data_IF_695971827391
#
_entry.id   IF_695971827391
#
_cell.length_a   1.000
_cell.length_b   1.000
_cell.length_c   1.000
_cell.angle_alpha   90.00
_cell.angle_beta   90.00
_cell.angle_gamma   90.00
#
_symmetry.space_group_name_H-M   'P 1'
#
loop_
_entity.id
_entity.type
_entity.pdbx_description
1 polymer ?
#
# COMPACT_ATOMS: atom_id res chain seq x y z
N UNK A 1 -46.42 1.22 -12.23
CA UNK A 1 -45.34 1.14 -13.09
C UNK A 1 -44.30 1.48 -12.77
N UNK A 2 -44.18 2.15 -11.62
CA UNK A 2 -42.65 3.49 -11.16
C UNK A 2 -41.78 2.46 -10.36
N UNK A 3 -42.77 1.75 -9.42
CA UNK A 3 -41.76 1.04 -8.50
C UNK A 3 -40.83 0.33 -8.57
N UNK A 4 -41.16 -0.73 -9.37
CA UNK A 4 -40.49 -2.01 -9.78
C UNK A 4 -39.09 -1.79 -10.63
N UNK A 5 -38.99 -0.61 -10.93
CA UNK A 5 -37.99 0.10 -11.68
C UNK A 5 -36.62 0.33 -10.45
N UNK A 6 -37.79 1.33 -9.06
CA UNK A 6 -36.89 1.36 -7.97
C UNK A 6 -36.07 0.15 -7.06
N UNK A 7 -36.68 -0.87 -7.19
CA UNK A 7 -36.47 -2.00 -7.29
C UNK A 7 -35.23 -3.11 -7.38
N UNK A 8 -35.38 -2.66 -8.42
CA UNK A 8 -34.52 -3.13 -9.55
C UNK A 8 -33.10 -2.72 -9.65
N UNK A 9 -33.26 -0.90 -9.44
CA UNK A 9 -31.97 -0.38 -9.13
C UNK A 9 -31.08 -0.49 -7.81
N UNK A 10 -31.90 -0.24 -6.69
CA UNK A 10 -31.40 -0.65 -5.46
C UNK A 10 -31.03 -1.93 -6.02
N UNK A 11 -31.40 -2.88 -5.92
CA UNK A 11 -31.13 -4.62 -6.14
C UNK A 11 -29.77 -4.37 -6.71
N UNK A 12 -29.05 -3.79 -8.18
CA UNK A 12 -27.86 -3.75 -8.95
C UNK A 12 -26.82 -2.65 -7.90
N UNK A 13 -27.46 -1.70 -7.00
CA UNK A 13 -26.65 -0.73 -6.41
C UNK A 13 -26.03 -1.83 -5.09
N UNK A 14 -27.14 -2.57 -4.47
CA UNK A 14 -26.80 -3.43 -3.73
C UNK A 14 -26.14 -4.33 -4.04
N UNK A 15 -26.18 -4.65 -5.64
CA UNK A 15 -24.95 -5.76 -6.15
C UNK A 15 -23.39 -5.85 -6.29
N UNK A 16 -23.47 -4.13 -6.44
CA UNK A 16 -22.27 -3.77 -6.51
C UNK A 16 -21.33 -3.68 -5.24
N UNK A 17 -22.20 -3.05 -4.23
CA UNK A 17 -21.27 -2.85 -2.83
C UNK A 17 -21.05 -3.84 -2.29
N UNK A 18 -22.31 -5.24 -2.38
CA UNK A 18 -21.97 -6.70 -1.90
C UNK A 18 -20.68 -6.92 -2.81
N UNK A 19 -21.10 -6.71 -4.20
CA UNK A 19 -20.19 -7.54 -5.21
C UNK A 19 -18.43 -7.01 -4.61
N UNK A 20 -17.89 -6.30 -4.37
CA UNK A 20 -16.48 -5.90 -3.91
C UNK A 20 -16.42 -6.44 -2.55
N UNK A 21 -17.31 -7.20 -1.51
CA UNK A 21 -17.52 -7.29 -0.51
C UNK A 21 -17.17 -8.81 -0.40
N UNK A 22 -17.86 -9.42 -1.36
CA UNK A 22 -18.07 -11.11 -1.28
C UNK A 22 -17.25 -11.90 -2.21
N UNK A 23 -16.40 -10.82 -3.16
CA UNK A 23 -14.90 -11.40 -3.91
C UNK A 23 -14.19 -11.90 -2.59
N UNK A 24 -14.07 -10.64 -1.39
CA UNK A 24 -13.69 -10.92 0.03
C UNK A 24 -13.86 -12.27 0.83
N UNK A 25 -15.21 -12.67 0.86
CA UNK A 25 -15.65 -14.14 1.65
C UNK A 25 -15.90 -14.93 1.10
N UNK A 26 -15.26 -15.17 -0.38
CA UNK A 26 -15.45 -16.57 -0.88
C UNK A 26 -13.92 -17.55 -0.98
N UNK A 27 -13.06 -16.19 -0.36
CA UNK A 27 -11.97 -17.31 0.18
C UNK A 27 -12.14 -17.82 1.28
N UNK A 28 -12.59 -19.15 1.32
CA UNK A 28 -13.62 -19.68 2.53
C UNK A 28 -12.29 -20.68 2.88
N UNK A 29 -11.47 -20.22 4.07
CA UNK A 29 -10.24 -21.18 4.58
C UNK A 29 -9.52 -19.48 5.75
N UNK A 30 -10.70 -18.60 5.71
CA UNK A 30 -10.26 -17.33 6.97
C UNK A 30 -10.91 -17.44 7.86
N UNK A 31 -10.05 -18.03 9.10
CA UNK A 31 -11.16 -18.27 10.28
C UNK A 31 -11.02 -17.00 10.33
N UNK A 32 -12.37 -16.63 10.72
CA UNK A 32 -13.02 -15.49 11.52
C UNK A 32 -12.23 -14.92 12.58
N UNK A 33 -11.68 -13.92 12.81
CA UNK A 33 -11.23 -13.12 14.64
C UNK A 33 -10.49 -12.18 13.79
N UNK A 34 -10.71 -10.92 14.56
CA UNK A 34 -11.72 -9.97 15.01
C UNK A 34 -12.12 -8.70 13.81
N UNK A 35 -13.22 -8.29 14.06
CA UNK A 35 -14.01 -6.60 13.09
C UNK A 35 -13.02 -5.85 13.21
N UNK A 36 -12.05 -5.82 14.19
CA UNK A 36 -11.30 -4.40 14.34
C UNK A 36 -10.18 -3.73 13.75
N UNK A 37 -9.30 -4.64 12.44
CA UNK A 37 -8.27 -4.79 11.76
C UNK A 37 -8.34 -3.77 10.75
N UNK A 38 -9.04 -2.90 10.52
CA UNK A 38 -8.97 -1.59 9.35
C UNK A 38 -8.68 -0.62 9.94
N UNK A 39 -7.10 -0.15 9.12
CA UNK A 39 -6.55 0.64 9.38
C UNK A 39 -7.23 1.91 8.95
N UNK A 40 -7.58 2.56 10.33
CA UNK A 40 -8.31 3.85 10.41
C UNK A 40 -7.77 5.07 10.84
N UNK A 41 -7.13 6.29 10.07
CA UNK A 41 -6.80 7.13 10.46
C UNK A 41 -7.47 8.32 10.53
N UNK A 42 -7.21 9.47 11.46
CA UNK A 42 -8.07 10.60 11.76
C UNK A 42 -7.29 11.56 11.70
N UNK A 43 -8.07 12.22 10.65
CA UNK A 43 -7.43 13.50 9.92
C UNK A 43 -8.17 14.62 9.74
N UNK A 44 -8.27 15.93 10.84
CA UNK A 44 -9.50 16.64 10.98
C UNK A 44 -10.90 15.95 11.47
N UNK A 45 -10.87 15.32 12.17
CA UNK A 45 -11.93 14.53 13.30
C UNK A 45 -12.52 13.83 11.84
N UNK A 46 -12.17 13.29 10.26
CA UNK A 46 -12.94 12.31 9.58
C UNK A 46 -11.63 11.50 9.27
N UNK A 47 -12.64 10.44 9.72
CA UNK A 47 -12.21 8.44 9.68
C UNK A 47 -11.75 8.88 8.12
N UNK A 48 -10.26 7.76 8.05
CA UNK A 48 -10.36 7.52 6.27
C UNK A 48 -9.70 6.41 6.63
N UNK A 49 -10.06 5.13 5.84
CA UNK A 49 -9.40 4.03 5.58
C UNK A 49 -9.33 3.81 4.44
N UNK A 50 -7.95 3.31 4.09
CA UNK A 50 -7.09 2.59 3.44
C UNK A 50 -7.05 1.36 3.20
N UNK A 51 -7.16 0.40 2.20
CA UNK A 51 -7.05 -0.90 2.30
C UNK A 51 -5.54 -1.74 2.22
N UNK A 52 -4.88 -1.66 3.46
CA UNK A 52 -3.43 -2.55 3.23
C UNK A 52 -3.09 -3.15 1.72
N UNK A 53 -2.19 -2.48 1.26
CA UNK A 53 -1.86 -3.15 0.25
C UNK A 53 -1.58 -4.56 -0.03
N UNK A 54 -1.18 -5.42 1.41
CA UNK A 54 -1.00 -7.02 1.30
C UNK A 54 -1.57 -7.24 0.30
N UNK A 55 -3.30 -6.97 1.16
CA UNK A 55 -4.43 -8.04 0.51
C UNK A 55 -4.51 -8.18 -0.85
N UNK A 56 -3.88 -7.13 -2.21
CA UNK A 56 -3.19 -6.79 -3.37
C UNK A 56 -2.37 -7.64 -3.42
N UNK A 57 -1.57 -7.77 -2.83
CA UNK A 57 -0.24 -8.16 -2.79
C UNK A 57 -0.49 -10.27 -2.70
N UNK A 58 -1.22 -10.56 -1.54
CA UNK A 58 -1.46 -11.86 -1.51
C UNK A 58 -2.71 -12.22 -2.59
N UNK A 59 -4.03 -11.45 -2.81
CA UNK A 59 -4.43 -12.01 -4.09
C UNK A 59 -3.42 -11.89 -5.70
N UNK A 60 -2.31 -11.27 -6.13
CA UNK A 60 -1.77 -11.64 -7.06
C UNK A 60 -1.12 -12.61 -6.82
N UNK A 61 -0.24 -13.08 -5.43
CA UNK A 61 0.38 -14.14 -5.57
C UNK A 61 -0.62 -15.14 -4.90
N UNK A 62 -1.51 -15.47 -5.12
CA UNK A 62 -2.83 -16.56 -5.05
C UNK A 62 -2.85 -17.25 -6.61
N UNK A 63 -3.16 -15.88 -7.23
CA UNK A 63 -2.92 -15.81 -8.64
C UNK A 63 -1.93 -16.44 -9.82
N UNK A 64 -1.01 -16.80 -8.78
CA UNK A 64 0.66 -17.32 -9.41
C UNK A 64 1.18 -15.93 -10.26
N UNK A 65 1.19 -14.46 -10.16
CA UNK A 65 1.96 -13.49 -10.20
C UNK A 65 2.99 -13.93 -9.99
N UNK A 66 4.16 -13.18 -10.69
CA UNK A 66 5.57 -13.64 -10.87
C UNK A 66 6.22 -12.36 -9.94
N UNK A 67 6.45 -12.50 -8.83
CA UNK A 67 7.04 -11.62 -7.94
C UNK A 67 8.42 -11.38 -8.32
N UNK A 68 9.53 -12.20 -8.64
CA UNK A 68 10.51 -12.54 -9.49
C UNK A 68 11.17 -11.60 -9.85
N UNK A 69 12.42 -10.29 -8.91
CA UNK A 69 13.10 -9.43 -9.21
C UNK A 69 12.00 -7.86 -9.05
N UNK A 70 11.06 -8.00 -8.85
CA UNK A 70 9.92 -6.83 -8.30
C UNK A 70 10.53 -5.59 -7.19
N UNK A 71 11.25 -6.41 -6.69
CA UNK A 71 11.57 -5.88 -5.23
C UNK A 71 12.70 -4.83 -5.18
N UNK A 72 12.72 -3.68 -4.74
CA UNK A 72 13.72 -2.88 -4.62
C UNK A 72 14.50 -2.54 -3.64
N UNK A 73 15.50 -2.31 -3.01
CA UNK A 73 16.54 -2.00 -2.48
C UNK A 73 16.42 -0.65 -2.68
N UNK A 74 16.67 0.67 -1.35
CA UNK A 74 16.04 1.34 -1.62
C UNK A 74 18.08 2.53 -2.29
N UNK A 75 17.73 3.47 -2.26
CA UNK A 75 18.52 4.70 -2.45
C UNK A 75 19.11 5.13 -1.47
N UNK A 76 19.00 4.76 0.00
CA UNK A 76 19.27 4.50 1.45
C UNK A 76 18.47 5.12 2.48
N UNK A 77 18.64 5.45 3.25
CA UNK A 77 17.95 6.14 4.76
C UNK A 77 17.91 7.24 5.09
N UNK A 78 18.78 8.24 4.75
CA UNK A 78 18.99 9.14 5.15
C UNK A 78 18.42 10.50 4.18
N UNK A 79 16.94 10.70 4.52
CA UNK A 79 15.76 11.20 4.23
C UNK A 79 16.24 12.50 5.36
N UNK A 80 15.72 13.92 4.89
CA UNK A 80 15.42 14.99 5.85
C UNK A 80 14.38 15.25 6.40
N UNK A 81 13.04 14.77 5.37
CA UNK A 81 12.13 15.24 5.65
C UNK A 81 10.76 13.86 7.02
N UNK A 82 10.06 14.50 7.77
CA UNK A 82 9.45 13.18 7.96
C UNK A 82 8.41 12.63 7.23
N UNK A 83 7.88 13.09 6.50
CA UNK A 83 6.46 12.48 5.42
C UNK A 83 7.61 11.90 4.71
N UNK A 84 8.59 12.21 3.88
CA UNK A 84 9.42 11.62 2.99
C UNK A 84 9.99 10.20 3.58
N UNK A 85 10.86 10.27 5.13
CA UNK A 85 10.92 9.03 6.11
C UNK A 85 9.79 8.14 5.94
N UNK A 86 8.37 8.63 6.45
CA UNK A 86 7.18 7.86 6.83
C UNK A 86 7.03 6.67 5.27
N UNK A 87 6.95 7.77 4.30
CA UNK A 87 6.49 6.98 2.86
C UNK A 87 7.63 6.23 2.28
N UNK A 88 8.85 6.66 2.35
CA UNK A 88 10.21 5.64 2.14
C UNK A 88 10.09 4.22 3.34
N UNK A 89 9.85 4.70 4.41
CA UNK A 89 9.39 2.93 5.12
C UNK A 89 8.37 2.54 5.01
N UNK A 90 7.10 2.68 4.21
CA UNK A 90 6.14 1.86 3.87
C UNK A 90 6.79 1.32 2.55
N UNK A 91 7.49 2.17 1.72
CA UNK A 91 8.16 1.35 0.28
C UNK A 91 8.94 0.32 0.56
N UNK A 92 9.75 0.43 1.55
CA UNK A 92 11.04 -0.68 2.25
C UNK A 92 10.15 -1.40 2.58
N UNK A 93 8.92 -1.03 3.33
CA UNK A 93 7.81 -2.38 4.25
C UNK A 93 7.43 -3.55 2.89
N UNK A 94 6.79 -2.77 2.06
CA UNK A 94 6.67 -3.34 0.72
C UNK A 94 7.48 -3.94 0.02
N UNK A 95 8.44 -3.83 -0.39
CA UNK A 95 9.76 -4.54 -0.86
C UNK A 95 10.06 -5.84 -0.10
N UNK A 96 10.03 -5.36 1.13
CA UNK A 96 10.16 -6.43 2.24
C UNK A 96 9.11 -7.77 1.70
N UNK A 97 8.12 -7.21 1.98
CA UNK A 97 6.86 -8.59 2.03
C UNK A 97 7.55 -9.20 -0.09
N UNK A 98 7.57 -8.39 -0.76
CA UNK A 98 7.95 -8.98 -1.77
C UNK A 98 9.28 -10.54 -2.29
N UNK A 99 10.06 -9.72 -1.05
CA UNK A 99 11.48 -10.51 -0.53
C UNK A 99 10.95 -11.72 -0.09
N UNK A 100 10.18 -11.93 0.65
CA UNK A 100 9.67 -13.01 1.11
C UNK A 100 8.81 -13.58 0.04
N UNK A 101 7.85 -13.37 -0.55
CA UNK A 101 7.48 -14.34 -1.40
C UNK A 101 8.36 -14.70 -2.35
N UNK A 102 8.75 -14.23 -2.74
CA UNK A 102 11.05 -14.85 -3.70
C UNK A 102 11.30 -15.73 -2.79
N UNK A 103 11.41 -15.78 -1.83
CA UNK A 103 12.55 -16.34 -0.79
C UNK A 103 13.88 -15.45 -0.75
N UNK A 104 13.96 -14.32 -1.57
CA UNK A 104 15.38 -13.62 -1.82
C UNK A 104 16.16 -13.15 -0.26
N UNK A 105 16.59 -14.32 0.36
CA UNK A 105 16.89 -14.31 2.14
C UNK A 105 17.84 -12.78 2.43
N UNK A 106 18.71 -12.33 1.08
CA UNK A 106 19.60 -11.27 1.60
C UNK A 106 18.96 -9.91 1.21
N UNK A 107 18.05 -9.92 0.69
CA UNK A 107 17.37 -8.58 0.22
C UNK A 107 16.78 -8.46 1.14
N UNK A 108 15.88 -9.34 1.29
CA UNK A 108 14.97 -9.29 2.51
C UNK A 108 15.67 -8.65 3.91
N UNK A 109 17.01 -9.35 4.50
CA UNK A 109 17.14 -8.53 5.39
C UNK A 109 17.88 -7.05 4.97
N UNK A 110 18.39 -6.75 3.64
CA UNK A 110 18.71 -5.45 3.72
C UNK A 110 17.33 -4.40 3.80
N UNK A 111 16.82 -4.75 3.44
CA UNK A 111 14.90 -4.06 3.46
C UNK A 111 14.54 -3.86 4.90
N UNK A 112 14.48 -5.10 6.00
CA UNK A 112 14.43 -5.10 7.37
C UNK A 112 15.46 -4.16 7.58
N UNK A 113 16.42 -3.96 7.36
CA UNK A 113 17.53 -3.52 8.02
C UNK A 113 16.81 -1.95 7.82
N UNK A 114 16.62 -1.60 6.38
CA UNK A 114 16.01 -0.43 6.32
C UNK A 114 15.24 0.39 6.93
N UNK A 115 14.74 -0.94 7.43
CA UNK A 115 12.67 -0.35 7.94
C UNK A 115 13.59 -0.08 8.93
N UNK A 116 14.33 -0.57 9.58
CA UNK A 116 14.68 -0.32 11.06
C UNK A 116 15.34 1.09 11.00
N UNK A 117 16.32 1.40 10.17
CA UNK A 117 16.80 2.44 10.34
C UNK A 117 16.16 3.24 10.26
N UNK A 118 15.06 3.34 9.12
CA UNK A 118 13.72 4.72 8.52
C UNK A 118 13.05 4.41 10.27
N UNK A 119 12.43 4.00 10.79
CA UNK A 119 11.78 3.55 12.11
C UNK A 119 12.45 4.45 13.58
N UNK A 120 13.74 4.06 13.58
CA UNK A 120 14.93 5.13 14.40
C UNK A 120 14.88 6.40 14.01
N UNK A 121 14.98 6.63 12.17
CA UNK A 121 14.58 8.14 12.65
C UNK A 121 13.19 8.80 12.35
N UNK A 122 12.36 8.19 12.61
CA UNK A 122 10.75 8.46 13.08
C UNK A 122 11.28 8.31 14.60
N UNK A 123 11.27 7.82 15.60
CA UNK A 123 11.49 7.45 17.00
C UNK A 123 10.30 6.14 16.78
N UNK A 124 10.66 5.15 16.20
CA UNK A 124 9.82 4.01 16.70
C UNK A 124 10.54 2.65 16.71
N UNK A 125 11.53 2.96 16.62
CA UNK A 125 12.42 1.45 16.19
C UNK A 125 12.19 0.25 17.78
N UNK A 126 12.15 0.84 18.94
CA UNK A 126 11.79 0.14 19.95
C UNK A 126 10.78 -0.89 19.92
N UNK A 127 9.36 -0.12 19.49
CA UNK A 127 8.23 -0.42 19.40
C UNK A 127 7.59 -1.68 18.21
N UNK A 128 8.59 -1.44 17.09
CA UNK A 128 8.30 -2.53 16.24
C UNK A 128 9.42 -3.28 16.01
N UNK A 129 10.37 -3.11 17.02
CA UNK A 129 11.45 -4.61 16.61
C UNK A 129 11.35 -5.68 17.14
N UNK A 130 10.40 -5.92 17.99
CA UNK A 130 9.59 -7.16 18.57
C UNK A 130 8.85 -7.86 17.27
N UNK A 131 8.07 -6.72 16.63
CA UNK A 131 7.11 -7.44 15.30
C UNK A 131 8.00 -7.48 14.38
N UNK A 132 9.17 -6.93 13.82
CA UNK A 132 10.34 -7.30 13.10
C UNK A 132 11.09 -8.61 13.19
N UNK A 133 11.34 -8.63 14.90
CA UNK A 133 12.17 -10.45 14.74
C UNK A 133 11.18 -11.20 15.12
N UNK A 134 9.57 -11.29 14.76
CA UNK A 134 8.46 -11.99 14.69
C UNK A 134 8.34 -12.34 13.64
N UNK A 135 9.19 -11.30 12.54
CA UNK A 135 8.64 -11.58 10.60
C UNK A 135 9.85 -12.30 10.77
N UNK A 136 10.91 -12.17 10.79
CA UNK A 136 12.44 -12.77 10.96
C UNK A 136 12.39 -14.21 11.03
N UNK A 137 11.98 -14.61 12.60
CA UNK A 137 11.36 -15.93 12.79
C UNK A 137 10.44 -16.50 11.64
N UNK A 138 9.54 -16.29 11.32
CA UNK A 138 8.58 -17.22 10.38
C UNK A 138 9.23 -17.13 9.21
N UNK A 139 9.96 -16.25 8.76
CA UNK A 139 11.02 -16.72 7.44
C UNK A 139 11.65 -17.18 7.68
N UNK A 140 12.54 -17.54 8.61
CA UNK A 140 13.73 -18.58 8.84
C UNK A 140 13.62 -19.52 9.56
N UNK A 141 12.19 -19.81 9.26
CA UNK A 141 11.52 -21.22 9.64
C UNK A 141 10.96 -22.01 8.81
N UNK A 142 11.12 -21.31 7.89
CA UNK A 142 10.38 -21.68 6.29
C UNK A 142 8.68 -21.90 6.90
N UNK A 143 8.18 -20.51 7.67
CA UNK A 143 6.78 -21.40 7.67
C UNK A 143 5.97 -20.85 6.49
N UNK A 144 5.09 -21.37 6.85
CA UNK A 144 3.63 -21.29 5.78
C UNK A 144 3.35 -19.83 5.19
N UNK A 145 2.72 -19.62 4.31
CA UNK A 145 2.19 -18.19 3.76
C UNK A 145 1.19 -17.28 5.00
N UNK A 146 0.80 -18.57 5.50
CA UNK A 146 -0.27 -17.67 6.42
C UNK A 146 0.36 -17.30 7.96
N UNK A 147 1.55 -17.81 8.33
CA UNK A 147 2.48 -17.35 9.30
C UNK A 147 3.42 -16.36 9.22
N UNK A 148 3.66 -16.03 7.89
CA UNK A 148 4.13 -15.16 7.02
C UNK A 148 3.33 -13.51 6.95
N UNK A 149 2.04 -14.11 6.55
CA UNK A 149 0.83 -12.88 6.73
C UNK A 149 0.56 -12.48 7.90
N UNK A 150 0.73 -13.30 8.88
CA UNK A 150 0.32 -12.85 9.97
C UNK A 150 1.40 -12.17 10.43
N UNK A 151 2.69 -12.30 10.24
CA UNK A 151 3.73 -11.54 11.16
C UNK A 151 4.08 -10.02 9.93
N UNK A 152 3.56 -9.83 8.74
CA UNK A 152 3.63 -8.40 8.17
C UNK A 152 2.79 -7.82 8.60
N UNK A 153 1.32 -8.43 9.06
CA UNK A 153 0.26 -7.91 9.24
C UNK A 153 0.08 -7.10 10.68
N UNK A 154 0.99 -7.65 12.01
CA UNK A 154 1.36 -7.68 13.03
C UNK A 154 2.46 -6.40 13.55
N UNK A 155 3.58 -6.30 11.56
CA UNK A 155 4.51 -5.16 11.65
C UNK A 155 3.52 -3.69 11.12
N UNK A 156 2.65 -4.31 10.37
CA UNK A 156 1.49 -2.93 9.73
C UNK A 156 0.93 -2.67 11.53
N UNK A 157 0.56 -3.10 11.73
CA UNK A 157 -0.76 -2.84 12.65
C UNK A 157 0.53 -2.12 13.95
N UNK A 158 1.74 -2.62 14.08
CA UNK A 158 2.44 -1.74 15.17
C UNK A 158 2.88 -0.92 14.84
N UNK A 159 3.66 -0.66 13.44
CA UNK A 159 3.97 0.67 12.76
C UNK A 159 3.18 1.75 13.10
N UNK A 160 1.68 1.31 13.30
CA UNK A 160 0.78 2.43 12.68
C UNK A 160 0.41 2.59 14.16
N UNK A 161 0.17 2.09 14.99
CA UNK A 161 -0.25 2.29 16.55
C UNK A 161 1.48 2.90 17.21
N UNK A 162 2.37 2.60 16.78
CA UNK A 162 3.57 2.99 17.44
C UNK A 162 3.48 5.03 16.99
N UNK A 163 3.29 5.22 15.72
CA UNK A 163 2.87 6.76 15.92
C UNK A 163 1.67 7.35 16.13
N UNK A 164 0.49 6.52 16.05
CA UNK A 164 -0.70 7.40 16.43
C UNK A 164 -0.49 7.05 18.03
N UNK A 165 0.49 6.64 18.84
CA UNK A 165 0.55 6.55 20.50
C UNK A 165 0.90 7.77 20.45
N UNK A 166 1.99 8.09 19.47
CA UNK A 166 2.73 9.46 19.75
C UNK A 166 2.24 10.71 19.09
N UNK A 167 0.46 10.80 18.59
CA UNK A 167 -0.03 11.70 17.92
C UNK A 167 0.34 12.04 16.41
N UNK A 168 1.13 11.18 16.07
CA UNK A 168 1.29 11.31 14.53
C UNK A 168 0.93 10.71 13.32
N UNK A 169 -0.43 10.45 13.79
CA UNK A 169 -1.00 9.89 12.80
C UNK A 169 -1.16 10.56 11.30
N UNK A 170 -0.36 10.96 11.00
CA UNK A 170 -0.42 11.94 9.40
C UNK A 170 1.06 11.55 8.83
N UNK A 171 2.04 11.25 9.77
CA UNK A 171 3.29 10.09 9.61
C UNK A 171 2.68 8.82 9.73
N UNK A 172 1.36 8.28 10.34
CA UNK A 172 1.05 6.54 9.60
C UNK A 172 0.44 6.66 8.72
N UNK A 173 -0.78 7.86 7.99
CA UNK A 173 -0.81 7.50 6.81
C UNK A 173 0.02 7.67 5.42
N UNK A 174 0.98 8.17 6.01
CA UNK A 174 2.61 8.67 5.30
C UNK A 174 3.07 7.03 5.00
N UNK A 175 2.98 6.19 5.62
CA UNK A 175 3.52 4.68 5.73
C UNK A 175 2.93 4.35 4.41
N UNK A 176 1.71 3.96 4.45
CA UNK A 176 0.59 3.41 4.17
C UNK A 176 1.01 3.77 2.42
N UNK A 177 0.29 5.18 2.66
CA UNK A 177 0.65 5.65 1.16
C UNK A 177 1.84 5.09 0.28
N UNK A 178 3.06 5.33 1.46
CA UNK A 178 3.92 5.09 0.91
C UNK A 178 4.19 3.16 0.30
N UNK A 179 3.39 2.66 1.11
CA UNK A 179 3.07 0.79 0.88
C UNK A 179 2.65 0.34 0.03
N UNK A 180 1.52 1.48 -0.59
CA UNK A 180 0.36 1.77 -1.94
C UNK A 180 1.40 1.97 -3.15
N UNK A 181 1.89 2.92 -2.59
CA UNK A 181 2.55 3.48 -4.42
C UNK A 181 3.87 2.60 -4.85
N UNK A 182 4.16 1.63 -3.55
CA UNK A 182 5.35 0.83 -4.09
C UNK A 182 4.77 -0.45 -4.79
N UNK A 183 3.92 -0.93 -4.14
CA UNK A 183 3.17 -1.82 -4.81
C UNK A 183 2.44 -1.59 -6.01
N UNK A 184 1.94 -0.77 -6.50
CA UNK A 184 1.42 -0.05 -7.65
C UNK A 184 2.58 -0.52 -8.68
N UNK A 185 3.45 0.48 -7.99
CA UNK A 185 4.71 0.49 -9.03
C UNK A 185 5.34 -1.28 -9.85
N UNK A 186 5.63 -2.57 -8.27
CA UNK A 186 6.07 -3.33 -8.52
C UNK A 186 5.12 -4.33 -9.34
N UNK A 187 4.14 -4.38 -8.47
CA UNK A 187 2.77 -4.87 -9.68
C UNK A 187 2.68 -4.62 -10.94
N UNK A 188 2.72 -2.96 -11.63
CA UNK A 188 2.82 -2.49 -13.16
C UNK A 188 3.92 -2.95 -13.79
N UNK A 189 5.31 -3.25 -13.05
CA UNK A 189 6.34 -3.63 -13.34
C UNK A 189 6.20 -5.32 -14.20
N UNK A 190 5.77 -5.93 -12.67
CA UNK A 190 5.58 -7.45 -13.23
C UNK A 190 4.19 -7.55 -14.09
N UNK A 191 3.14 -7.06 -14.44
CA UNK A 191 2.03 -6.95 -15.11
C UNK A 191 2.72 -6.77 -16.67
N UNK A 192 3.51 -5.93 -16.99
CA UNK A 192 4.47 -5.66 -18.20
C UNK A 192 4.72 -6.94 -19.05
N UNK A 193 5.53 -7.49 -18.23
CA UNK A 193 6.19 -8.86 -18.61
C UNK A 193 5.21 -9.99 -19.02
N UNK A 194 3.78 -10.05 -18.19
CA UNK A 194 2.80 -10.72 -18.75
C UNK A 194 1.82 -10.58 -17.63
N UNK A 195 0.80 -10.59 -17.95
CA UNK A 195 -0.46 -10.46 -16.71
C UNK A 195 -1.79 -10.93 -17.56
N UNK A 196 -2.28 -11.56 -16.74
CA UNK A 196 -3.67 -12.36 -17.08
C UNK A 196 -5.10 -11.31 -16.63
N UNK A 197 -5.83 -11.29 -17.13
CA UNK A 197 -7.26 -10.54 -16.96
C UNK A 197 -7.90 -10.04 -15.65
N UNK A 198 -7.64 -11.76 -14.75
CA UNK A 198 -7.95 -11.48 -12.99
C UNK A 198 -7.02 -10.55 -12.58
N UNK A 199 -5.62 -10.51 -13.07
CA UNK A 199 -4.78 -10.01 -12.36
C UNK A 199 -4.36 -8.29 -12.52
N UNK A 200 -5.05 -8.02 -13.59
CA UNK A 200 -5.67 -6.45 -14.06
C UNK A 200 -6.63 -5.90 -13.15
N UNK A 201 -7.25 -7.10 -12.74
CA UNK A 201 -8.59 -6.05 -11.64
C UNK A 201 -8.15 -5.49 -10.72
N UNK A 202 -7.36 -5.94 -9.89
CA UNK A 202 -5.97 -5.50 -9.45
C UNK A 202 -6.19 -3.54 -9.38
N UNK A 203 -5.69 -3.48 -10.56
CA UNK A 203 -5.70 -2.34 -10.69
C UNK A 203 -7.08 -0.69 -10.77
N UNK A 204 -7.84 -2.16 -10.34
CA UNK A 204 -9.19 -0.59 -10.75
C UNK A 204 -9.82 -0.36 -9.29
N UNK A 205 -8.69 0.31 -9.07
CA UNK A 205 -9.00 1.04 -7.62
C UNK A 205 -9.46 2.13 -7.68
N UNK A 206 -10.21 2.89 -8.28
CA UNK A 206 -10.69 4.35 -8.53
C UNK A 206 -10.49 5.54 -6.69
N UNK A 207 -11.35 4.58 -6.08
CA UNK A 207 -12.00 4.79 -4.92
C UNK A 207 -10.66 5.13 -3.74
N UNK A 208 -9.66 3.91 -3.91
CA UNK A 208 -8.30 4.51 -3.39
C UNK A 208 -7.27 5.40 -3.55
N UNK A 209 -7.07 5.83 -5.06
CA UNK A 209 -6.46 7.14 -5.60
C UNK A 209 -7.31 8.31 -5.29
N UNK A 210 -8.41 8.31 -4.92
CA UNK A 210 -9.43 9.04 -5.10
C UNK A 210 -8.92 9.21 -3.44
N UNK A 211 -9.13 8.80 -2.41
CA UNK A 211 -9.08 8.53 -0.94
C UNK A 211 -7.42 9.47 -0.62
N UNK A 212 -6.28 9.02 -1.58
CA UNK A 212 -5.08 9.12 -1.46
C UNK A 212 -4.92 10.43 -1.84
N UNK A 213 -5.67 10.95 -2.83
CA UNK A 213 -5.27 12.25 -2.90
C UNK A 213 -6.02 13.42 -1.95
N UNK A 214 -6.82 12.81 -1.84
CA UNK A 214 -7.26 13.63 -0.28
C UNK A 214 -6.97 14.19 0.73
N UNK A 215 -5.93 12.51 1.13
CA UNK A 215 -5.35 12.59 2.80
C UNK A 215 -4.43 13.34 2.01
N UNK A 216 -3.43 13.56 1.63
CA UNK A 216 -2.12 13.98 0.88
C UNK A 216 -2.84 15.69 0.52
N UNK A 217 -3.69 16.00 0.41
CA UNK A 217 -4.25 17.69 0.39
C UNK A 217 -4.41 17.72 1.82
N UNK A 218 -5.14 17.24 2.58
CA UNK A 218 -5.15 17.09 4.15
C UNK A 218 -3.49 17.58 5.03
N UNK A 219 -2.87 16.03 4.45
CA UNK A 219 -1.42 16.84 4.97
C UNK A 219 -0.40 17.86 4.98
N UNK A 220 -0.75 18.44 3.08
CA UNK A 220 -0.13 19.73 2.70
C UNK A 220 -0.66 21.06 3.40
N UNK A 221 -2.12 20.75 4.21
CA UNK A 221 -2.84 21.71 5.19
C UNK A 221 -2.14 21.64 6.40
N UNK A 222 -1.97 20.79 6.81
CA UNK A 222 -1.06 20.46 8.02
C UNK A 222 0.59 21.12 8.36
N UNK A 223 0.96 20.66 7.08
CA UNK A 223 2.81 20.84 6.86
C UNK A 223 2.77 22.15 7.18
N UNK A 224 3.72 22.39 8.47
CA UNK A 224 3.85 23.62 9.12
C UNK A 224 5.32 24.00 8.20
N UNK A 225 6.04 22.94 8.28
CA UNK A 225 7.37 23.23 7.42
C UNK A 225 7.59 23.48 5.65
N UNK A 226 8.15 24.68 5.19
CA UNK A 226 7.23 25.12 3.75
C UNK A 226 7.67 24.09 2.50
N UNK A 227 9.61 23.23 3.11
CA UNK A 227 9.79 21.98 2.45
C UNK A 227 9.19 20.48 2.81
N UNK A 228 8.67 20.84 3.48
CA UNK A 228 7.68 19.22 3.63
C UNK A 228 5.90 19.74 2.66
N UNK A 229 5.90 20.85 3.13
CA UNK A 229 4.66 21.23 2.32
C UNK A 229 4.81 20.94 0.32
N UNK A 230 6.15 21.39 -0.04
CA UNK A 230 6.32 21.62 -1.95
C UNK A 230 6.86 20.19 -1.96
N UNK A 231 7.41 19.50 -0.90
CA UNK A 231 7.33 17.64 -1.28
C UNK A 231 6.22 17.11 -1.34
N UNK A 232 5.41 17.33 -0.61
CA UNK A 232 3.81 16.93 -0.47
C UNK A 232 3.16 17.44 -1.86
N UNK A 233 3.32 18.52 -2.04
CA UNK A 233 2.63 18.84 -3.22
C UNK A 233 3.40 18.41 -4.54
N UNK A 234 4.55 17.86 -4.86
CA UNK A 234 5.36 17.21 -5.79
C UNK A 234 4.23 16.11 -6.07
N UNK A 235 4.53 14.93 -4.35
CA UNK A 235 3.93 13.86 -4.48
C UNK A 235 2.46 13.80 -4.74
N UNK A 236 1.54 14.96 -4.30
CA UNK A 236 0.39 14.79 -4.70
C UNK A 236 -0.13 14.66 -6.22
N UNK A 237 1.06 15.89 -7.36
CA UNK A 237 1.18 15.93 -8.31
C UNK A 237 1.18 14.44 -9.49
N UNK A 238 1.98 13.44 -9.38
CA UNK A 238 1.90 12.17 -8.88
C UNK A 238 0.72 11.36 -8.86
N UNK A 239 0.34 11.63 -7.33
CA UNK A 239 -0.69 10.50 -7.44
C UNK A 239 -2.15 11.23 -7.87
N UNK A 240 -2.72 12.31 -8.42
CA UNK A 240 -3.13 12.85 -9.26
C UNK A 240 -3.40 12.45 -10.52
N UNK A 241 -1.87 12.22 -11.17
CA UNK A 241 -1.55 11.66 -12.39
C UNK A 241 -1.92 9.49 -12.42
N UNK A 242 -1.68 9.49 -11.70
CA UNK A 242 -2.23 8.00 -11.32
C UNK A 242 -3.66 7.76 -11.09
N UNK A 243 -4.14 8.78 -10.33
CA UNK A 243 -5.83 9.04 -10.02
C UNK A 243 -6.29 8.73 -11.56
N UNK A 244 -5.57 9.80 -12.12
CA UNK A 244 -6.39 9.94 -13.61
C UNK A 244 -6.26 8.55 -14.81
N UNK A 245 -5.50 7.64 -14.27
CA UNK A 245 -4.77 6.81 -15.12
C UNK A 245 -5.77 5.35 -14.51
N UNK A 246 -5.82 5.63 -13.31
CA UNK A 246 -6.87 4.42 -12.89
C UNK A 246 -8.27 4.63 -12.76
N UNK A 247 -8.99 5.87 -12.60
CA UNK A 247 -10.26 6.58 -12.59
C UNK A 247 -10.35 6.05 -14.40
N UNK A 248 -9.46 5.95 -15.36
CA UNK A 248 -10.13 5.54 -16.64
C UNK A 248 -10.38 3.58 -17.09
N UNK A 249 -10.10 3.18 -15.85
CA UNK A 249 -10.27 1.96 -16.10
C UNK A 249 -11.37 1.30 -15.40
N UNK A 250 -12.07 2.31 -14.60
CA UNK A 250 -13.52 1.87 -13.89
C UNK A 250 -14.35 0.99 -15.26
N UNK A 251 -14.36 1.51 -16.32
CA UNK A 251 -15.17 0.55 -17.67
C UNK A 251 -14.85 0.77 -18.63
N UNK A 252 -12.98 0.99 -18.89
CA UNK A 252 -12.10 0.16 -20.03
C UNK A 252 -11.69 -1.46 -20.07
N UNK A 253 -11.80 -1.61 -21.08
CA UNK A 253 -10.11 -2.59 -20.78
C UNK A 253 -9.04 -2.21 -20.60
N UNK A 254 -8.07 -2.51 -19.89
CA UNK A 254 -6.85 -2.42 -19.61
C UNK A 254 -6.10 -2.66 -20.50
N UNK A 255 -5.31 -1.60 -21.26
CA UNK A 255 -4.69 -2.48 -22.56
C UNK A 255 -3.07 -2.06 -21.72
N UNK A 256 -2.03 -3.08 -23.09
CA UNK A 256 -0.58 -3.05 -22.29
C UNK A 256 0.04 -1.53 -22.24
N UNK A 257 -0.57 -0.69 -23.36
CA UNK A 257 -0.13 0.82 -23.18
C UNK A 257 -0.35 1.91 -21.13
N UNK A 258 -1.60 1.35 -21.25
CA UNK A 258 -2.15 1.65 -19.52
C UNK A 258 -1.70 1.55 -18.69
N UNK A 259 -0.46 -0.34 -18.87
CA UNK A 259 0.03 -0.72 -17.96
C UNK A 259 1.30 0.04 -17.72
N UNK A 260 1.50 0.20 -19.01
CA UNK A 260 3.13 1.09 -19.40
C UNK A 260 3.01 2.59 -18.68
N UNK A 261 1.64 3.28 -19.07
CA UNK A 261 1.82 4.66 -18.45
C UNK A 261 1.75 4.62 -17.43
N UNK A 262 1.57 3.74 -16.58
CA UNK A 262 0.94 3.56 -14.91
C UNK A 262 2.48 3.54 -14.68
N UNK A 263 2.99 2.30 -15.00
CA UNK A 263 4.77 1.98 -14.47
C UNK A 263 5.34 3.16 -14.26
N UNK A 264 4.97 4.16 -15.77
CA UNK A 264 6.45 5.08 -16.23
C UNK A 264 6.04 6.46 -14.94
N UNK A 265 4.52 6.99 -14.78
CA UNK A 265 4.70 7.40 -13.54
C UNK A 265 4.93 6.99 -12.24
N UNK A 266 4.49 5.51 -12.01
CA UNK A 266 5.17 4.98 -10.88
C UNK A 266 7.01 5.26 -10.69
N UNK A 267 6.96 5.18 -11.74
CA UNK A 267 8.65 4.59 -11.60
C UNK A 267 9.06 6.47 -11.38
N UNK A 268 8.95 7.74 -12.25
CA UNK A 268 9.18 8.89 -11.90
C UNK A 268 8.98 9.23 -10.55
N UNK A 269 7.53 8.58 -9.92
CA UNK A 269 7.18 9.37 -8.14
C UNK A 269 8.63 8.53 -7.57
N UNK A 270 8.81 6.99 -7.86
CA UNK A 270 9.73 6.77 -7.18
C UNK A 270 11.39 7.18 -7.41
N UNK A 271 11.59 7.58 -8.26
CA UNK A 271 13.05 8.54 -8.54
C UNK A 271 12.94 10.11 -8.27
N UNK A 272 11.78 10.23 -7.68
CA UNK A 272 11.27 11.55 -7.02
C UNK A 272 11.48 10.93 -5.17
N UNK A 273 10.73 10.60 -4.90
CA UNK A 273 11.30 9.76 -3.29
C UNK A 273 12.52 9.30 -2.82
N UNK A 274 13.30 9.05 -3.87
CA UNK A 274 14.45 8.55 -3.44
C UNK A 274 15.57 9.71 -3.66
N UNK A 275 15.32 10.87 -4.34
CA UNK A 275 16.08 12.36 -3.82
C UNK A 275 16.33 12.54 -2.51
N UNK A 276 17.32 13.35 -2.04
CA UNK A 276 17.52 13.40 -0.99
C UNK A 276 16.76 15.12 -1.15
N UNK A 277 16.06 15.71 -0.21
CA UNK A 277 14.69 16.72 -0.48
C UNK A 277 15.47 17.94 0.78
#
# INVERSE_FOLDING_TARGET
MKFKKYIFLISVLFAFLIGGFYFYTNLSGFNEEPENNISSFHIDGKEFVLPSPLHSFLFLHQLGFDWTGLGGLGAGHDYDLPYQKAIQLGMRASNGVVFLFTKELEDAKLARDDVLALANSLDIEDEIRLSVLNLDTAFIKGSGLDEIQEAVTGLEITLENSLRNKGRDDLSVAIELGSWVEGLRMATAGMKKSSTKEQLEVLRQPHVTELSTKIVQKLIERAENPREKEFLEIFLSYLQRIHNQIHRFRNSEITPADIENLYDIAEELQSFLDKKY
#
